data_IF_524328029874
#
_entry.id   IF_524328029874
#
_cell.length_a   1.000
_cell.length_b   1.000
_cell.length_c   1.000
_cell.angle_alpha   90.00
_cell.angle_beta   90.00
_cell.angle_gamma   90.00
#
_symmetry.space_group_name_H-M   'P 1'
#
loop_
_entity.id
_entity.type
_entity.pdbx_description
1 polymer ?
#
# COMPACT_ATOMS: atom_id res chain seq x y z
N UNK A 1 -24.51 22.86 13.53
CA UNK A 1 -25.08 21.64 14.18
C UNK A 1 -24.55 20.89 13.05
N UNK A 2 -24.86 20.85 11.49
CA UNK A 2 -24.44 20.33 10.33
C UNK A 2 -22.79 19.38 10.34
N UNK A 3 -22.25 20.22 10.69
CA UNK A 3 -20.64 19.60 10.53
C UNK A 3 -20.22 18.89 11.86
N UNK A 4 -20.84 18.89 12.80
CA UNK A 4 -20.78 18.33 13.89
C UNK A 4 -21.58 17.00 13.96
N UNK A 5 -22.64 16.58 13.38
CA UNK A 5 -23.07 15.39 13.15
C UNK A 5 -22.36 14.18 12.25
N UNK A 6 -21.93 15.05 11.23
CA UNK A 6 -21.18 14.82 10.48
C UNK A 6 -19.64 14.10 10.62
N UNK A 7 -18.98 14.91 11.62
CA UNK A 7 -18.16 14.15 12.51
C UNK A 7 -18.36 12.79 13.43
N UNK A 8 -19.49 13.36 14.19
CA UNK A 8 -19.60 12.19 14.60
C UNK A 8 -20.10 11.28 13.96
N UNK A 9 -20.86 10.97 13.13
CA UNK A 9 -21.27 10.03 12.55
C UNK A 9 -20.00 9.50 11.46
N UNK A 10 -18.99 10.24 10.98
CA UNK A 10 -17.58 9.64 10.34
C UNK A 10 -17.02 8.71 11.52
N UNK A 11 -17.13 8.88 12.53
CA UNK A 11 -16.48 7.49 14.08
C UNK A 11 -17.24 6.22 14.02
N UNK A 12 -18.57 6.35 13.51
CA UNK A 12 -19.15 5.14 13.27
C UNK A 12 -19.21 4.28 12.10
N UNK A 13 -18.35 5.01 11.56
CA UNK A 13 -18.84 4.10 10.41
C UNK A 13 -17.21 3.51 9.74
N UNK A 14 -16.70 2.18 10.20
CA UNK A 14 -15.22 1.88 9.32
C UNK A 14 -15.04 2.99 8.33
N UNK A 15 -13.63 3.26 8.16
CA UNK A 15 -12.93 3.54 7.12
C UNK A 15 -13.06 2.32 5.40
N UNK A 16 -13.37 2.65 4.74
CA UNK A 16 -13.47 2.11 3.63
C UNK A 16 -11.92 1.13 3.55
N UNK A 17 -10.83 1.44 3.71
CA UNK A 17 -9.71 1.08 3.73
C UNK A 17 -9.77 -0.44 5.10
N UNK A 18 -10.42 0.17 6.10
CA UNK A 18 -10.36 -0.61 7.71
C UNK A 18 -10.69 -2.07 7.23
N UNK A 19 -9.50 -2.93 7.50
CA UNK A 19 -9.26 -3.94 7.80
C UNK A 19 -9.30 -4.83 9.16
N UNK A 20 -10.09 -5.75 9.22
CA UNK A 20 -9.57 -6.14 10.64
C UNK A 20 -8.88 -6.98 10.71
N UNK A 21 -7.96 -6.89 10.79
CA UNK A 21 -6.58 -8.07 11.20
C UNK A 21 -6.92 -8.67 11.94
N UNK A 22 -7.74 -9.14 12.83
CA UNK A 22 -7.58 -10.27 13.61
C UNK A 22 -7.91 -11.24 12.50
N UNK A 23 -9.13 -10.88 12.08
CA UNK A 23 -9.85 -12.44 11.57
C UNK A 23 -8.49 -12.27 9.86
N UNK A 24 -7.40 -12.06 10.26
CA UNK A 24 -5.90 -12.23 9.41
C UNK A 24 -5.53 -13.07 10.00
N UNK A 25 -5.53 -13.15 11.12
CA UNK A 25 -4.69 -14.10 12.34
C UNK A 25 -3.76 -12.70 12.52
N UNK A 26 -3.72 -11.90 12.48
CA UNK A 26 -2.87 -10.54 13.47
C UNK A 26 -3.74 -9.88 14.43
N UNK A 27 -3.68 -10.57 15.31
CA UNK A 27 -4.31 -10.03 16.85
C UNK A 27 -2.88 -8.42 17.43
N UNK A 28 -2.26 -8.38 16.87
CA UNK A 28 -1.44 -7.14 17.62
C UNK A 28 -1.70 -5.84 17.68
N UNK A 29 -1.69 -5.03 18.83
CA UNK A 29 -2.43 -3.90 18.91
C UNK A 29 -2.02 -3.10 17.20
N UNK A 30 -0.42 -3.28 16.81
CA UNK A 30 0.15 -2.44 15.67
C UNK A 30 -0.13 -3.68 14.76
N UNK A 31 -1.17 -3.57 14.21
CA UNK A 31 -1.29 -4.97 13.08
C UNK A 31 -0.94 -4.60 11.79
N UNK A 32 -0.93 -5.67 11.15
CA UNK A 32 -0.55 -5.35 9.54
C UNK A 32 -1.93 -5.32 8.80
N UNK A 33 -1.85 -5.00 7.77
CA UNK A 33 -3.03 -4.06 6.97
C UNK A 33 -2.81 -4.67 5.71
N UNK A 34 -1.51 -5.20 4.89
CA UNK A 34 -1.03 -5.08 3.31
C UNK A 34 -1.69 -6.37 2.74
N UNK A 35 -2.09 -7.09 1.73
CA UNK A 35 -2.12 -8.23 1.19
C UNK A 35 -1.01 -9.12 1.76
N UNK A 36 0.35 -8.76 1.76
CA UNK A 36 1.56 -9.55 2.03
C UNK A 36 2.28 -10.38 0.95
N UNK A 37 3.43 -10.76 1.25
CA UNK A 37 4.29 -11.34 0.17
C UNK A 37 4.63 -13.20 0.52
N UNK A 38 3.86 -14.09 0.05
CA UNK A 38 3.29 -15.51 0.45
C UNK A 38 4.86 -15.95 -0.55
N UNK A 39 5.67 -15.67 0.13
CA UNK A 39 7.14 -16.77 -0.43
C UNK A 39 7.54 -17.67 1.26
N UNK A 40 7.22 -18.60 0.79
CA UNK A 40 7.59 -19.55 1.97
C UNK A 40 7.19 -19.53 3.30
N UNK A 41 5.65 -18.68 3.37
CA UNK A 41 5.06 -18.42 4.89
C UNK A 41 3.52 -19.12 4.70
N UNK A 42 2.67 -19.45 5.41
CA UNK A 42 1.59 -19.26 5.53
C UNK A 42 0.83 -18.61 6.81
N UNK A 43 1.98 -17.95 7.67
CA UNK A 43 1.73 -16.66 8.51
C UNK A 43 1.09 -15.24 7.66
N UNK A 44 0.17 -14.84 8.38
CA UNK A 44 -0.06 -13.68 7.83
C UNK A 44 0.76 -12.00 8.25
N UNK A 45 1.11 -12.28 9.00
CA UNK A 45 1.70 -11.41 10.45
C UNK A 45 3.27 -11.27 9.23
N UNK A 46 3.59 -12.72 8.90
CA UNK A 46 5.01 -13.22 8.28
C UNK A 46 5.04 -12.84 6.61
N UNK A 47 3.60 -12.81 6.27
CA UNK A 47 3.84 -12.51 4.51
C UNK A 47 3.85 -10.77 4.67
N UNK A 48 2.74 -10.08 5.29
CA UNK A 48 2.81 -8.45 5.60
C UNK A 48 3.98 -8.16 5.92
N UNK A 49 5.25 -8.53 6.80
CA UNK A 49 6.65 -8.26 7.38
C UNK A 49 7.46 -8.61 6.02
N UNK A 50 7.13 -9.96 5.32
CA UNK A 50 8.06 -9.98 3.93
C UNK A 50 7.68 -8.94 2.85
N UNK A 51 6.58 -8.72 2.76
CA UNK A 51 6.09 -7.12 1.53
C UNK A 51 6.66 -6.01 1.93
N UNK A 52 6.80 -5.42 3.20
CA UNK A 52 7.51 -4.27 3.62
C UNK A 52 9.35 -4.51 3.25
N UNK A 53 9.74 -5.67 4.07
CA UNK A 53 10.76 -5.57 4.12
C UNK A 53 11.41 -6.14 2.36
N UNK A 54 11.16 -6.50 1.20
CA UNK A 54 11.33 -6.47 0.27
C UNK A 54 11.49 -5.08 -0.64
N UNK A 55 10.09 -4.72 -0.11
CA UNK A 55 10.72 -3.05 -0.78
C UNK A 55 11.90 -2.36 0.21
N UNK A 56 11.71 -2.72 1.45
CA UNK A 56 12.71 -1.89 1.98
C UNK A 56 14.36 -2.00 1.80
N UNK A 57 14.27 -3.10 1.25
CA UNK A 57 15.59 -4.05 0.70
C UNK A 57 15.82 -3.48 -0.40
N UNK A 58 14.83 -3.39 -1.74
CA UNK A 58 15.11 -2.79 -2.71
C UNK A 58 15.42 -1.71 -3.05
N UNK A 59 14.69 -0.47 -2.00
CA UNK A 59 15.28 1.05 -2.20
C UNK A 59 16.79 1.05 -0.76
N UNK A 60 17.24 0.09 -0.58
CA UNK A 60 18.43 0.26 0.06
C UNK A 60 18.33 0.19 1.18
N UNK A 61 16.90 0.60 2.04
CA UNK A 61 16.84 1.33 3.44
C UNK A 61 18.14 0.90 4.52
N UNK A 62 18.29 1.97 5.50
CA UNK A 62 19.35 1.87 6.20
C UNK A 62 19.43 3.02 7.12
N UNK A 63 20.35 3.21 8.52
CA UNK A 63 19.90 3.54 9.49
C UNK A 63 20.52 5.17 9.32
N UNK A 64 21.10 5.15 7.97
CA UNK A 64 21.22 7.16 7.85
C UNK A 64 20.44 7.91 7.06
N UNK A 65 18.94 6.93 6.89
CA UNK A 65 18.06 7.58 6.26
C UNK A 65 16.75 8.54 7.02
N UNK A 66 16.53 9.18 6.49
CA UNK A 66 15.22 10.07 6.44
C UNK A 66 14.28 9.35 5.87
N UNK A 67 13.31 8.85 6.56
CA UNK A 67 12.40 7.78 5.85
C UNK A 67 10.90 8.44 6.52
N UNK A 68 10.28 8.40 5.32
CA UNK A 68 8.53 8.58 5.10
C UNK A 68 7.80 7.52 4.92
N UNK A 69 7.29 7.04 5.49
CA UNK A 69 5.93 5.85 5.01
C UNK A 69 4.48 6.36 5.32
N UNK A 70 4.14 6.42 3.58
CA UNK A 70 2.75 7.00 3.06
C UNK A 70 1.54 5.30 3.31
N UNK A 71 0.53 5.91 3.88
CA UNK A 71 -0.55 5.17 4.10
C UNK A 71 0.17 3.53 5.08
N UNK A 72 1.10 4.08 6.16
CA UNK A 72 0.87 3.57 7.10
C UNK A 72 0.10 2.44 8.15
N UNK A 73 -0.91 2.75 7.51
CA UNK A 73 -2.70 1.42 8.67
C UNK A 73 -1.93 1.63 10.24
N UNK A 74 -2.25 0.60 10.67
CA UNK A 74 -2.20 0.54 12.11
C UNK A 74 -1.00 0.75 12.39
N UNK A 75 0.55 0.92 11.57
CA UNK A 75 1.45 1.27 12.21
C UNK A 75 2.80 -0.40 12.40
N UNK A 76 2.36 -1.20 12.03
CA UNK A 76 3.18 -2.31 11.85
C UNK A 76 4.53 -1.98 11.08
N UNK A 77 4.47 -1.59 10.04
CA UNK A 77 5.44 -1.41 8.88
C UNK A 77 6.51 -0.27 9.80
N UNK A 78 5.69 0.95 10.70
CA UNK A 78 6.72 1.93 11.29
C UNK A 78 7.45 1.30 12.25
N UNK A 79 6.69 0.21 12.84
CA UNK A 79 7.09 -0.41 14.63
C UNK A 79 8.87 -1.55 14.15
N UNK A 80 8.24 -2.26 13.05
CA UNK A 80 9.30 -3.20 12.01
C UNK A 80 10.31 -2.07 11.62
N UNK A 81 10.06 -1.31 10.62
CA UNK A 81 11.03 -0.09 10.40
C UNK A 81 12.42 0.22 11.25
N UNK A 82 11.74 1.24 12.47
CA UNK A 82 12.22 0.88 13.60
C UNK A 82 13.26 0.42 14.08
N UNK A 83 12.28 -0.86 14.35
CA UNK A 83 13.03 -2.25 15.37
C UNK A 83 14.48 -2.88 13.90
N UNK A 84 13.90 -2.95 13.43
CA UNK A 84 15.17 -3.78 12.08
C UNK A 84 15.81 -2.79 11.12
N UNK A 85 15.55 -1.28 10.58
CA UNK A 85 16.24 -0.54 9.58
C UNK A 85 17.17 -0.08 10.55
N UNK A 86 16.53 0.62 11.45
CA UNK A 86 16.55 1.77 12.39
C UNK A 86 17.37 2.93 11.79
N UNK A 87 16.01 3.55 10.76
CA UNK A 87 16.52 5.24 9.97
C UNK A 87 16.70 6.04 11.14
N UNK A 88 17.66 6.78 10.60
CA UNK A 88 18.21 8.13 11.37
C UNK A 88 16.87 9.20 11.72
N UNK A 89 15.66 9.23 11.12
CA UNK A 89 14.30 9.47 11.30
C UNK A 89 13.41 8.58 10.87
N UNK A 90 12.68 8.78 11.24
CA UNK A 90 10.67 8.04 10.82
C UNK A 90 9.47 9.28 10.80
N UNK A 91 9.00 9.24 9.87
CA UNK A 91 7.94 9.92 9.70
C UNK A 91 6.79 8.98 8.95
N UNK A 92 5.69 9.61 9.01
CA UNK A 92 4.59 8.57 8.30
C UNK A 92 3.37 9.79 8.41
N UNK A 93 2.63 9.28 6.97
CA UNK A 93 1.19 9.61 7.12
C UNK A 93 0.43 9.21 6.85
N UNK A 94 -0.81 9.17 7.14
CA UNK A 94 -2.11 8.43 7.14
C UNK A 94 -3.70 8.92 7.00
N UNK A 95 -4.66 8.30 6.21
CA UNK A 95 -6.14 9.43 6.14
C UNK A 95 -6.69 8.40 7.05
N UNK A 96 -6.49 8.00 8.15
CA UNK A 96 -7.25 7.31 9.22
C UNK A 96 -7.16 7.96 10.63
N UNK A 97 -7.59 8.95 11.20
CA UNK A 97 -7.45 9.75 12.46
C UNK A 97 -6.99 8.88 13.92
N UNK A 98 -7.71 7.22 13.71
CA UNK A 98 -7.98 6.66 14.45
C UNK A 98 -6.47 5.91 14.97
N UNK A 99 -5.76 5.14 13.79
CA UNK A 99 -4.92 4.61 13.28
C UNK A 99 -3.16 6.10 13.50
N UNK A 100 -3.20 7.04 13.22
CA UNK A 100 -2.38 8.17 13.55
C UNK A 100 -2.69 8.32 15.22
N UNK A 101 -3.16 8.37 16.01
CA UNK A 101 -3.71 8.48 17.74
C UNK A 101 -3.49 7.18 18.03
N UNK A 102 -3.51 6.39 17.71
CA UNK A 102 -3.02 5.02 17.90
C UNK A 102 -1.60 4.59 17.77
N UNK A 103 -1.08 5.38 17.20
CA UNK A 103 0.79 5.49 16.19
C UNK A 103 1.21 6.37 17.39
N UNK A 104 0.59 7.23 17.33
CA UNK A 104 1.25 8.40 18.67
C UNK A 104 1.41 7.64 19.62
N UNK A 105 0.40 7.53 20.24
CA UNK A 105 0.34 6.30 21.78
C UNK A 105 1.32 5.77 21.66
N UNK A 106 1.48 4.60 20.79
CA UNK A 106 2.42 3.49 21.12
C UNK A 106 3.72 3.64 20.78
N UNK A 107 4.13 4.28 19.39
CA UNK A 107 4.97 4.57 18.79
C UNK A 107 6.05 5.94 19.35
N UNK A 108 6.80 6.08 20.17
CA UNK A 108 6.47 7.67 20.96
C UNK A 108 8.29 7.90 20.21
N UNK A 109 8.73 6.77 19.66
CA UNK A 109 10.18 6.99 18.92
C UNK A 109 9.75 8.00 17.11
N UNK A 110 8.74 7.71 16.70
CA UNK A 110 8.35 8.65 15.40
C UNK A 110 8.10 9.92 15.44
N UNK A 111 9.01 10.40 14.22
CA UNK A 111 9.69 11.78 14.28
C UNK A 111 8.56 12.25 14.40
N UNK A 112 7.76 12.44 13.43
CA UNK A 112 6.47 13.10 12.83
C UNK A 112 5.51 12.25 12.28
N UNK A 113 4.17 12.61 12.87
CA UNK A 113 2.78 11.53 12.41
C UNK A 113 1.47 12.17 12.05
N UNK A 114 1.56 12.55 10.94
CA UNK A 114 0.16 13.15 10.36
C UNK A 114 -0.74 12.64 9.14
N UNK A 115 -2.33 12.84 10.26
CA UNK A 115 -3.81 12.67 9.53
C UNK A 115 -3.72 13.35 8.58
N UNK A 116 -4.04 12.94 7.21
CA UNK A 116 -4.10 13.13 5.62
C UNK A 116 -4.08 12.34 4.42
N UNK A 117 -3.75 13.25 3.50
CA UNK A 117 -4.08 12.78 2.58
C UNK A 117 -2.07 12.67 2.02
N UNK A 118 -1.47 11.42 1.73
CA UNK A 118 -0.59 11.40 0.97
C UNK A 118 -0.63 11.97 -0.54
N UNK A 119 -1.81 12.82 -0.95
CA UNK A 119 -1.34 13.33 -2.30
C UNK A 119 -1.49 15.00 -2.21
N UNK A 120 -1.34 15.27 -0.52
CA UNK A 120 -1.31 16.22 -0.75
C UNK A 120 0.13 16.82 0.29
N UNK A 121 0.83 16.64 0.50
CA UNK A 121 2.22 16.51 1.33
C UNK A 121 2.49 17.88 1.78
N UNK A 122 2.36 18.55 1.10
CA UNK A 122 2.62 19.92 1.19
C UNK A 122 1.96 20.93 1.92
N UNK A 123 0.74 20.23 2.38
CA UNK A 123 0.26 20.67 4.14
C UNK A 123 0.77 20.39 5.04
N UNK A 124 1.75 19.37 5.16
CA UNK A 124 2.38 19.14 6.18
C UNK A 124 3.61 19.72 6.18
N UNK A 125 4.11 20.39 7.74
CA UNK A 125 5.39 21.38 8.03
C UNK A 125 6.19 20.22 8.55
N UNK A 126 6.68 19.26 7.51
CA UNK A 126 8.22 18.13 7.48
C UNK A 126 9.43 18.96 8.41
N UNK A 127 10.18 18.46 9.13
CA UNK A 127 11.36 19.31 9.97
C UNK A 127 12.50 18.95 8.60
N UNK A 128 12.35 18.07 7.75
CA UNK A 128 13.57 18.24 6.85
C UNK A 128 13.00 17.12 5.38
N UNK A 129 13.91 17.60 4.24
CA UNK A 129 13.37 16.17 3.28
C UNK A 129 13.66 14.57 3.30
N UNK A 130 13.35 13.83 2.86
CA UNK A 130 13.31 12.39 2.94
C UNK A 130 14.46 11.91 2.02
N UNK A 131 15.65 10.90 2.62
CA UNK A 131 16.27 9.95 2.13
C UNK A 131 15.37 8.80 1.35
N UNK A 132 14.51 8.41 2.09
CA UNK A 132 13.84 7.10 1.43
C UNK A 132 12.04 7.37 1.78
N UNK A 133 11.27 7.38 0.23
CA UNK A 133 9.98 7.21 1.05
C UNK A 133 9.44 6.03 0.47
N UNK A 134 8.57 5.41 1.43
CA UNK A 134 7.99 4.01 1.14
C UNK A 134 6.33 4.58 1.04
N UNK A 135 5.55 3.19 0.33
CA UNK A 135 4.30 3.51 0.09
C UNK A 135 4.15 2.58 -0.03
N UNK A 136 3.36 1.09 1.28
CA UNK A 136 3.52 -0.23 0.92
C UNK A 136 1.69 -0.22 0.90
N UNK A 137 1.71 -1.02 -0.44
CA UNK A 137 0.45 -1.72 -0.76
C UNK A 137 -0.54 -0.28 -0.10
N UNK A 138 -0.48 0.58 -1.10
CA UNK A 138 -1.59 2.36 -0.73
C UNK A 138 -1.77 3.01 -2.01
N UNK A 139 -0.46 2.96 -2.51
CA UNK A 139 -0.52 4.03 -3.65
C UNK A 139 -1.81 3.77 -4.90
N UNK A 140 -1.41 2.32 -5.42
CA UNK A 140 -2.35 2.20 -6.24
C UNK A 140 -4.31 2.29 -6.41
N UNK A 141 -4.13 2.87 -5.04
CA UNK A 141 -6.16 3.25 -4.64
C UNK A 141 -5.84 5.12 -5.41
N UNK A 142 -4.84 5.29 -6.04
CA UNK A 142 -4.37 7.08 -5.74
C UNK A 142 -4.18 6.75 -7.64
N UNK A 143 -4.48 8.19 -8.17
CA UNK A 143 -3.69 8.78 -9.77
C UNK A 143 -2.28 8.41 -9.84
N UNK A 144 -1.82 8.01 -10.39
CA UNK A 144 -0.18 8.00 -10.61
C UNK A 144 0.34 8.73 -10.25
N UNK A 145 0.01 10.30 -11.36
CA UNK A 145 0.62 11.57 -11.04
C UNK A 145 0.86 12.30 -10.33
N UNK A 146 -0.69 12.42 -9.43
CA UNK A 146 -0.95 13.21 -8.57
C UNK A 146 -0.47 12.13 -7.08
N UNK A 147 0.12 11.09 -7.31
CA UNK A 147 1.12 10.71 -6.48
C UNK A 147 2.58 10.97 -6.36
N UNK A 148 3.22 10.84 -7.82
CA UNK A 148 4.30 11.63 -7.83
C UNK A 148 4.38 13.10 -7.60
N UNK A 149 3.59 13.46 -8.01
CA UNK A 149 3.65 15.46 -8.02
C UNK A 149 3.79 15.77 -6.61
N UNK A 150 3.23 14.69 -5.42
CA UNK A 150 2.77 14.66 -4.04
C UNK A 150 4.23 14.76 -3.62
N UNK A 151 5.19 13.46 -3.89
CA UNK A 151 6.08 12.81 -3.16
C UNK A 151 7.29 13.44 -3.61
N UNK A 152 7.29 13.54 -5.18
CA UNK A 152 8.64 14.27 -5.42
C UNK A 152 9.15 15.27 -4.52
N UNK A 153 8.30 16.62 -4.57
CA UNK A 153 8.91 17.47 -3.66
C UNK A 153 9.68 17.40 -2.22
N UNK A 154 8.85 16.17 -1.31
CA UNK A 154 9.57 15.76 -0.40
C UNK A 154 10.73 14.63 -0.33
N UNK A 155 11.13 14.65 -1.66
CA UNK A 155 12.26 13.52 -1.41
C UNK A 155 13.77 14.53 -2.13
N UNK A 156 14.56 14.36 -1.23
CA UNK A 156 15.77 14.62 -1.35
C UNK A 156 16.90 14.48 -2.57
N UNK A 157 17.36 15.37 -3.49
CA UNK A 157 18.35 14.79 -4.72
C UNK A 157 19.18 13.50 -4.40
N UNK A 158 19.28 12.51 -5.15
CA UNK A 158 19.34 11.02 -4.78
C UNK A 158 18.68 10.34 -3.86
N UNK A 159 17.08 10.90 -3.56
CA UNK A 159 16.38 10.17 -2.76
C UNK A 159 15.92 8.85 -3.31
N UNK A 160 15.33 7.69 -2.75
CA UNK A 160 14.72 6.45 -3.24
C UNK A 160 13.42 6.49 -2.64
N UNK A 161 12.52 6.17 -4.09
CA UNK A 161 11.15 6.27 -3.92
C UNK A 161 11.33 4.61 -3.84
N UNK A 162 10.45 4.09 -3.02
CA UNK A 162 9.74 2.67 -3.19
C UNK A 162 8.26 2.76 -3.04
N UNK A 163 7.65 2.02 -3.93
CA UNK A 163 6.15 1.73 -3.47
C UNK A 163 5.43 0.32 -4.72
N UNK A 164 4.53 -0.43 -4.08
CA UNK A 164 3.61 -0.88 -4.73
C UNK A 164 2.50 -0.05 -5.51
N UNK A 165 2.24 -0.77 -6.21
CA UNK A 165 1.33 -0.30 -7.69
C UNK A 165 0.84 -1.35 -8.44
N UNK A 166 -0.75 -0.89 -9.09
CA UNK A 166 -1.21 -1.66 -10.17
C UNK A 166 -0.62 -1.37 -11.58
N UNK A 167 -0.60 -2.37 -12.57
CA UNK A 167 -0.11 -2.27 -13.65
C UNK A 167 -0.84 -3.08 -15.03
N UNK A 168 -1.08 -2.32 -16.03
CA UNK A 168 -1.83 -3.30 -17.19
C UNK A 168 -0.75 -3.97 -17.82
N UNK A 169 -0.67 -4.89 -17.95
CA UNK A 169 -0.17 -6.54 -18.80
C UNK A 169 -0.50 -5.83 -20.54
N UNK A 170 0.85 -6.19 -21.36
CA UNK A 170 0.82 -5.59 -22.64
C UNK A 170 -0.26 -6.75 -23.15
N UNK A 171 -0.70 -7.98 -22.76
CA UNK A 171 -1.93 -8.77 -23.24
C UNK A 171 -3.18 -8.10 -23.07
N UNK A 172 -3.59 -6.88 -22.25
CA UNK A 172 -4.32 -5.84 -22.28
C UNK A 172 -5.27 -5.72 -23.73
N UNK A 173 -3.87 -5.39 -24.62
CA UNK A 173 -4.38 -4.97 -25.90
C UNK A 173 -5.15 -5.71 -27.01
N UNK A 174 -5.27 -7.15 -26.50
CA UNK A 174 -5.89 -8.31 -27.19
C UNK A 174 -7.14 -8.36 -26.29
N UNK A 175 -7.71 -7.33 -25.67
CA UNK A 175 -9.11 -7.89 -24.87
C UNK A 175 -9.99 -7.40 -25.65
N UNK A 176 -11.29 -8.17 -25.32
CA UNK A 176 -12.66 -7.86 -25.65
C UNK A 176 -12.86 -7.08 -25.23
N UNK A 177 -14.37 -5.91 -25.50
CA UNK A 177 -15.37 -5.12 -24.87
C UNK A 177 -15.49 -5.49 -23.60
N UNK A 178 -16.26 -6.90 -23.63
CA UNK A 178 -16.86 -7.63 -22.57
C UNK A 178 -15.87 -7.74 -21.48
N UNK A 179 -14.39 -8.17 -21.97
CA UNK A 179 -13.55 -8.62 -21.04
C UNK A 179 -13.14 -7.58 -20.02
N UNK A 180 -12.67 -5.96 -20.90
CA UNK A 180 -12.75 -4.40 -20.34
C UNK A 180 -13.67 -3.98 -19.36
N UNK A 181 -15.13 -4.56 -19.61
CA UNK A 181 -16.05 -4.16 -18.94
C UNK A 181 -16.14 -4.58 -17.65
N UNK A 182 -15.89 -6.15 -17.81
CA UNK A 182 -15.20 -7.00 -16.55
C UNK A 182 -14.32 -6.57 -15.55
N UNK A 183 -13.52 -6.00 -15.98
CA UNK A 183 -12.20 -4.97 -15.25
C UNK A 183 -12.42 -4.59 -14.45
N UNK A 184 -13.11 -3.36 -15.45
CA UNK A 184 -13.49 -2.28 -14.98
C UNK A 184 -14.43 -2.58 -13.61
N UNK A 185 -15.11 -3.26 -13.66
CA UNK A 185 -16.33 -3.87 -12.41
C UNK A 185 -15.09 -4.45 -10.96
N UNK A 186 -14.58 -5.40 -11.94
CA UNK A 186 -13.43 -5.66 -10.76
C UNK A 186 -12.74 -4.77 -9.80
N UNK A 187 -11.57 -4.10 -10.57
CA UNK A 187 -11.09 -3.30 -9.87
C UNK A 187 -11.75 -1.99 -9.37
N UNK A 188 -12.97 -1.15 -9.88
CA UNK A 188 -13.81 -0.36 -9.04
C UNK A 188 -14.35 -1.00 -7.83
N UNK A 189 -14.50 -2.30 -7.14
CA UNK A 189 -14.74 -3.03 -6.12
C UNK A 189 -13.63 -2.81 -5.29
N UNK A 190 -12.08 -2.63 -5.42
CA UNK A 190 -11.15 -2.69 -4.91
C UNK A 190 -10.62 -1.09 -4.52
N UNK A 191 -11.77 -0.18 -4.83
CA UNK A 191 -11.49 1.41 -5.41
C UNK A 191 -10.44 2.03 -6.02
N UNK A 192 -10.38 1.15 -7.17
CA UNK A 192 -9.11 1.06 -8.52
C UNK A 192 -10.11 1.65 -10.12
N UNK A 193 -9.68 2.70 -10.05
CA UNK A 193 -10.39 3.27 -11.34
C UNK A 193 -9.15 2.35 -12.80
N UNK A 194 -9.96 1.68 -13.02
CA UNK A 194 -9.39 1.19 -14.30
C UNK A 194 -8.52 2.21 -15.44
N UNK A 195 -8.76 2.98 -15.76
CA UNK A 195 -8.13 3.95 -16.71
C UNK A 195 -7.38 4.94 -16.29
N UNK A 196 -7.14 4.53 -14.81
CA UNK A 196 -6.34 5.04 -14.23
C UNK A 196 -5.12 4.63 -14.07
N UNK A 197 -5.15 3.17 -14.42
CA UNK A 197 -4.00 2.18 -14.20
C UNK A 197 -2.71 2.16 -15.23
N UNK A 198 -1.36 2.17 -15.55
CA UNK A 198 -0.52 2.54 -16.20
C UNK A 198 -0.47 1.25 -16.71
N UNK A 199 0.03 1.12 -18.61
CA UNK A 199 1.14 0.31 -18.51
C UNK A 199 2.65 0.26 -18.22
N UNK A 200 3.30 -0.41 -18.34
CA UNK A 200 4.65 -0.27 -18.08
C UNK A 200 5.17 1.14 -18.94
N UNK A 201 5.04 1.32 -20.04
CA UNK A 201 5.71 2.25 -20.77
C UNK A 201 4.94 3.87 -20.36
N UNK A 202 3.88 4.05 -19.66
CA UNK A 202 3.10 5.01 -19.51
C UNK A 202 3.35 5.40 -17.88
N UNK A 203 4.31 4.50 -17.31
CA UNK A 203 4.49 3.89 -15.56
C UNK A 203 5.95 4.98 -15.89
N UNK A 204 6.85 4.34 -16.64
CA UNK A 204 8.09 4.82 -16.36
C UNK A 204 8.22 6.41 -16.96
N UNK A 205 7.07 6.25 -18.20
CA UNK A 205 7.62 8.02 -18.52
C UNK A 205 6.87 8.82 -17.83
N UNK A 206 5.83 8.56 -16.51
CA UNK A 206 5.42 9.07 -15.66
C UNK A 206 6.34 9.54 -14.55
N UNK A 207 7.73 8.90 -14.09
CA UNK A 207 8.70 8.48 -13.56
C UNK A 207 9.55 9.30 -13.61
N UNK A 208 10.06 9.15 -15.46
CA UNK A 208 11.19 9.79 -15.67
C UNK A 208 10.72 11.98 -15.60
N UNK A 209 9.13 11.81 -16.40
CA UNK A 209 9.01 13.77 -16.23
C UNK A 209 8.89 13.72 -14.79
N UNK A 210 9.00 13.46 -13.77
CA UNK A 210 8.68 13.89 -12.38
C UNK A 210 10.54 13.79 -11.50
N UNK A 211 11.61 13.32 -12.67
CA UNK A 211 12.92 13.25 -12.44
C UNK A 211 13.67 11.79 -11.98
N UNK A 212 12.92 10.94 -11.78
CA UNK A 212 13.41 9.90 -11.63
C UNK A 212 13.92 9.01 -12.37
N UNK A 213 15.05 8.44 -12.16
CA UNK A 213 16.19 7.57 -12.97
C UNK A 213 16.33 6.42 -12.29
N UNK A 214 16.92 5.42 -12.74
CA UNK A 214 17.55 3.86 -12.41
C UNK A 214 15.72 3.43 -11.84
N UNK A 215 15.23 3.19 -12.55
CA UNK A 215 13.51 2.60 -12.21
C UNK A 215 13.54 1.35 -12.73
N UNK A 216 13.38 0.99 -11.52
CA UNK A 216 13.23 -1.11 -11.46
C UNK A 216 11.72 -1.42 -11.10
N UNK A 217 11.43 -2.21 -11.87
CA UNK A 217 9.42 -2.69 -11.90
C UNK A 217 9.51 -4.42 -11.75
N UNK A 218 9.33 -4.84 -10.95
CA UNK A 218 9.29 -6.34 -10.29
C UNK A 218 7.60 -6.87 -10.17
N UNK A 219 7.41 -7.86 -11.32
CA UNK A 219 5.98 -8.20 -11.00
C UNK A 219 5.78 -9.08 -9.65
N UNK A 220 5.41 -8.82 -8.71
CA UNK A 220 5.08 -9.50 -7.43
C UNK A 220 3.43 -10.42 -7.35
N UNK A 221 2.66 -10.40 -8.51
CA UNK A 221 1.07 -10.69 -8.70
C UNK A 221 1.15 -12.17 -8.10
N UNK A 222 2.17 -13.04 -8.41
CA UNK A 222 2.11 -14.27 -7.73
C UNK A 222 2.42 -14.57 -6.34
N UNK A 223 3.42 -13.98 -6.05
CA UNK A 223 4.05 -13.81 -4.60
C UNK A 223 2.16 -13.21 -3.11
N UNK A 224 2.12 -11.96 -4.11
CA UNK A 224 0.60 -11.77 -3.31
C UNK A 224 -0.71 -11.70 -3.83
N UNK A 225 -0.84 -11.40 -5.26
CA UNK A 225 -1.83 -11.84 -5.30
C UNK A 225 -2.58 -13.30 -5.10
N UNK A 226 -2.52 -14.00 -6.08
CA UNK A 226 -1.91 -15.63 -5.56
C UNK A 226 -2.01 -15.96 -4.08
N UNK A 227 -1.08 -15.34 -3.92
CA UNK A 227 -0.41 -16.14 -1.93
C UNK A 227 -1.54 -15.70 -1.46
N UNK A 228 -2.07 -14.55 -1.59
CA UNK A 228 -3.11 -14.11 -0.40
C UNK A 228 -4.24 -14.77 -0.67
N UNK A 229 -4.78 -14.89 -2.07
CA UNK A 229 -5.78 -15.64 -1.93
C UNK A 229 -5.99 -17.03 -1.68
N UNK A 230 -4.60 -17.78 -1.36
CA UNK A 230 -4.66 -19.11 -1.41
C UNK A 230 -4.77 -19.32 -0.05
N UNK A 231 -4.04 -18.05 1.00
CA UNK A 231 -4.03 -18.04 2.24
C UNK A 231 -5.86 -17.98 2.51
N UNK A 232 -6.30 -17.49 2.36
CA UNK A 232 -7.94 -16.71 2.52
C UNK A 232 -8.82 -18.62 2.50
N UNK A 233 -8.46 -18.69 1.38
CA UNK A 233 -9.10 -20.12 0.70
C UNK A 233 -8.72 -21.40 1.94
N UNK A 234 -7.24 -21.32 2.20
CA UNK A 234 -6.77 -22.47 3.03
C UNK A 234 -7.48 -21.84 4.90
N UNK A 235 -7.54 -21.15 4.86
CA UNK A 235 -8.51 -20.52 6.47
C UNK A 235 -9.92 -20.71 6.27
N UNK A 236 -10.45 -20.54 5.30
CA UNK A 236 -11.90 -20.55 5.20
C UNK A 236 -11.84 -22.33 5.30
N UNK A 237 -11.52 -23.29 4.77
CA UNK A 237 -11.38 -24.82 4.95
C UNK A 237 -11.01 -25.49 6.71
N UNK A 238 -10.62 -24.58 7.42
CA UNK A 238 -9.82 -24.72 8.90
C UNK A 238 -11.23 -23.68 9.68
N UNK A 239 -11.51 -22.49 8.91
CA UNK A 239 -12.36 -21.84 10.25
C UNK A 239 -13.53 -21.77 9.37
N UNK A 240 -15.06 -21.56 9.31
CA UNK A 240 -16.02 -21.25 9.53
C UNK A 240 -16.89 -20.01 9.86
N UNK A 241 -15.90 -19.28 9.86
CA UNK A 241 -16.41 -18.04 10.93
C UNK A 241 -17.51 -16.94 10.05
N UNK A 242 -18.28 -16.76 10.62
CA UNK A 242 -19.42 -15.75 9.43
C UNK A 242 -19.26 -14.60 10.17
N UNK A 243 -19.50 -13.31 9.22
CA UNK A 243 -19.34 -11.84 9.33
C UNK A 243 -18.97 -10.93 7.99
N UNK A 244 -19.49 -10.01 8.79
CA UNK A 244 -19.65 -8.61 7.41
C UNK A 244 -17.93 -8.61 7.06
N UNK A 245 -16.90 -8.82 7.99
CA UNK A 245 -15.63 -8.28 8.08
C UNK A 245 -14.57 -9.17 7.25
N UNK A 246 -15.24 -10.97 7.13
CA UNK A 246 -15.13 -11.85 6.13
C UNK A 246 -15.59 -12.06 5.36
N UNK A 247 -16.24 -11.22 5.00
CA UNK A 247 -16.62 -11.17 3.72
C UNK A 247 -16.08 -10.36 2.44
N UNK A 248 -15.50 -8.98 3.37
CA UNK A 248 -14.89 -8.23 2.57
C UNK A 248 -13.37 -9.00 2.29
N UNK A 249 -12.70 -9.70 3.15
CA UNK A 249 -12.01 -10.11 2.99
C UNK A 249 -11.92 -11.76 2.39
N UNK A 250 -13.15 -12.33 2.18
CA UNK A 250 -13.16 -12.82 0.68
C UNK A 250 -13.00 -12.17 -0.30
N UNK A 251 -13.84 -11.45 -0.89
CA UNK A 251 -14.22 -10.58 -1.89
C UNK A 251 -12.97 -10.35 -2.36
N UNK A 252 -11.84 -9.76 -1.77
CA UNK A 252 -10.58 -9.33 -1.35
C UNK A 252 -10.03 -9.94 -2.08
N UNK A 253 -9.79 -11.74 -1.61
CA UNK A 253 -9.26 -12.83 -1.31
C UNK A 253 -9.96 -13.45 -3.39
N UNK A 254 -10.97 -13.03 -3.63
CA UNK A 254 -11.26 -13.64 -5.03
C UNK A 254 -11.25 -12.60 -6.18
N UNK A 255 -11.27 -11.56 -5.22
CA UNK A 255 -10.39 -10.08 -6.82
C UNK A 255 -9.12 -10.81 -7.17
N UNK A 256 -7.98 -10.74 -5.76
CA UNK A 256 -6.74 -11.24 -6.08
C UNK A 256 -7.05 -12.09 -6.84
N UNK A 257 -7.35 -13.22 -6.82
CA UNK A 257 -7.71 -15.02 -7.60
C UNK A 257 -7.77 -13.90 -9.16
N UNK A 258 -8.84 -13.48 -9.30
CA UNK A 258 -9.30 -13.34 -10.69
C UNK A 258 -8.12 -12.16 -11.55
N UNK A 259 -7.60 -11.22 -10.94
CA UNK A 259 -6.61 -10.35 -11.66
C UNK A 259 -5.62 -11.52 -11.96
N UNK A 260 -4.79 -12.31 -10.41
CA UNK A 260 -3.77 -13.12 -11.57
C UNK A 260 -4.55 -14.21 -12.37
N UNK A 261 -5.28 -14.48 -12.28
CA UNK A 261 -5.56 -15.97 -13.35
C UNK A 261 -6.00 -14.94 -14.41
N UNK A 262 -6.49 -13.77 -14.86
CA UNK A 262 -6.90 -12.92 -16.17
C UNK A 262 -5.52 -12.89 -16.90
N UNK A 263 -4.46 -12.41 -15.74
CA UNK A 263 -3.22 -12.00 -15.93
C UNK A 263 -3.02 -10.55 -16.82
N UNK A 264 -4.29 -9.96 -16.72
CA UNK A 264 -4.41 -8.30 -17.41
C UNK A 264 -4.07 -7.21 -16.72
N UNK A 265 -3.83 -7.40 -15.20
CA UNK A 265 -3.81 -6.74 -14.00
C UNK A 265 -2.23 -7.39 -13.73
N UNK A 266 -1.37 -6.56 -13.09
CA UNK A 266 -0.36 -6.98 -12.59
C UNK A 266 -0.42 -6.25 -10.85
N UNK A 267 0.39 -7.37 -10.13
CA UNK A 267 1.00 -6.26 -9.11
C UNK A 267 2.57 -6.24 -8.90
N UNK A 268 2.76 -4.94 -9.20
CA UNK A 268 4.18 -4.35 -9.19
C UNK A 268 4.63 -3.38 -8.18
N UNK A 269 5.98 -4.32 -8.08
CA UNK A 269 6.90 -3.39 -7.05
C UNK A 269 8.03 -2.42 -7.56
N UNK A 270 7.65 -0.92 -7.25
CA UNK A 270 8.56 0.07 -7.73
C UNK A 270 9.45 0.47 -7.42
N UNK A 271 10.69 0.81 -7.84
CA UNK A 271 11.65 1.72 -6.94
C UNK A 271 12.40 2.62 -8.32
N UNK A 272 12.52 3.87 -7.63
CA UNK A 272 13.59 4.80 -8.51
C UNK A 272 14.16 5.76 -7.58
N UNK A 273 14.96 6.65 -8.17
CA UNK A 273 15.92 7.15 -7.63
C UNK A 273 15.59 8.79 -8.64
N UNK A 274 15.36 9.78 -6.92
CA UNK A 274 15.24 11.30 -7.63
C UNK A 274 16.85 11.33 -7.86
N UNK A 275 16.79 12.47 -9.06
CA UNK A 275 18.06 13.13 -9.71
C UNK A 275 18.31 13.94 -8.79
#
# INVERSE_FOLDING_TARGET
>A
MKTKVRAALSRLIPHKYAIDASNLGDDGELAWTNLGFWKNTQSYREACRQLADHLAQAVNLNSKDHLLDLGCGQGASLLHGLKHYQPKSLSAVDLQVQCVHKIQKLIPEISQIFCGSFLDLKQFEFKQGFDVVLCIDAAYHSNLNSFLDSVTPVLNSKGRLGFHYLMRADSCQNMTALQEQKHRYLLKAADVVWDAVPNEKLLRTALEQQGFVDIQIEDLSEQVLLGFSQYIQNQQRQNQSRGLANFKIQMTAKLCQQLYQNGYVRYIQITAIKK
#
